data_IF_655726168866
#
_entry.id   IF_655726168866
#
_cell.length_a   1.000
_cell.length_b   1.000
_cell.length_c   1.000
_cell.angle_alpha   90.00
_cell.angle_beta   90.00
_cell.angle_gamma   90.00
#
_symmetry.space_group_name_H-M   'P 1'
#
loop_
_entity.id
_entity.type
_entity.pdbx_description
1 polymer ?
#
# COMPACT_ATOMS: atom_id res chain seq x y z
N UNK A 1 -69.66 -2.50 15.35
CA UNK A 1 -69.82 -2.90 16.67
C UNK A 1 -68.00 -3.50 16.71
N UNK A 2 -67.82 -3.24 17.91
CA UNK A 2 -65.98 -2.66 18.26
C UNK A 2 -65.35 -4.15 18.33
N UNK A 3 -64.03 -4.26 17.86
CA UNK A 3 -63.03 -4.47 19.09
C UNK A 3 -61.69 -5.74 18.64
N UNK A 4 -60.75 -4.91 18.87
CA UNK A 4 -59.25 -5.31 19.24
C UNK A 4 -58.59 -6.87 18.40
N UNK A 5 -57.41 -5.85 17.82
CA UNK A 5 -55.98 -6.19 18.41
C UNK A 5 -55.55 -7.24 18.14
N UNK A 6 -54.43 -7.88 17.22
CA UNK A 6 -53.57 -7.98 17.66
C UNK A 6 -52.41 -7.73 17.08
N UNK A 7 -51.31 -6.75 17.73
CA UNK A 7 -50.10 -7.02 17.22
C UNK A 7 -48.80 -8.08 17.01
N UNK A 8 -48.52 -8.23 16.15
CA UNK A 8 -47.08 -9.61 16.08
C UNK A 8 -45.95 -8.32 15.45
N UNK A 9 -45.26 -8.35 16.18
CA UNK A 9 -44.29 -7.64 15.67
C UNK A 9 -42.74 -8.56 15.80
N UNK A 10 -42.52 -9.50 14.04
CA UNK A 10 -41.11 -9.71 13.83
C UNK A 10 -40.37 -8.85 13.92
N UNK A 11 -39.52 -8.59 14.52
CA UNK A 11 -38.35 -7.89 14.07
C UNK A 11 -37.28 -9.14 14.09
N UNK A 12 -37.16 -8.95 12.37
CA UNK A 12 -36.47 -10.24 11.59
C UNK A 12 -34.79 -9.50 12.28
N UNK A 13 -33.96 -9.81 12.75
CA UNK A 13 -32.47 -9.00 13.22
C UNK A 13 -32.16 -9.22 11.84
N UNK A 14 -31.69 -8.21 11.62
CA UNK A 14 -30.52 -8.17 10.31
C UNK A 14 -29.17 -7.73 10.98
N UNK A 15 -28.75 -9.29 11.37
CA UNK A 15 -27.62 -9.31 11.40
C UNK A 15 -26.68 -8.92 10.43
N UNK A 16 -26.70 -7.79 10.21
CA UNK A 16 -25.66 -7.07 9.12
C UNK A 16 -23.73 -7.37 9.61
N UNK A 17 -23.61 -8.98 8.91
CA UNK A 17 -22.36 -9.44 8.91
C UNK A 17 -22.04 -8.72 7.83
N UNK A 18 -21.36 -7.81 8.71
CA UNK A 18 -20.21 -6.98 7.67
C UNK A 18 -19.18 -7.87 7.11
N UNK A 19 -19.42 -8.38 5.65
CA UNK A 19 -18.37 -8.26 5.19
C UNK A 19 -17.46 -7.38 5.24
N UNK A 20 -16.07 -7.45 5.78
CA UNK A 20 -15.09 -6.85 5.71
C UNK A 20 -14.65 -7.48 4.14
N UNK A 21 -14.75 -6.81 3.14
CA UNK A 21 -14.41 -7.40 2.18
C UNK A 21 -12.97 -6.72 2.41
N UNK A 22 -12.27 -8.20 2.39
CA UNK A 22 -10.46 -7.62 2.97
C UNK A 22 -10.12 -6.66 1.67
N UNK A 23 -9.89 -5.11 1.93
CA UNK A 23 -9.29 -4.57 1.53
C UNK A 23 -7.76 -4.67 1.76
N UNK A 24 -7.12 -4.94 0.81
CA UNK A 24 -5.49 -5.21 1.32
C UNK A 24 -5.35 -3.74 1.75
N UNK A 25 -4.17 -3.89 2.17
CA UNK A 25 -3.27 -2.63 2.61
C UNK A 25 -2.28 -2.45 1.67
N UNK A 26 -2.21 -1.61 0.99
CA UNK A 26 -1.36 -1.76 0.43
C UNK A 26 -0.16 0.07 0.94
N UNK A 27 -0.34 0.64 1.98
CA UNK A 27 0.84 1.34 2.64
C UNK A 27 1.04 1.23 3.98
N UNK A 28 2.26 1.73 4.74
CA UNK A 28 2.59 1.75 5.92
C UNK A 28 3.75 3.09 6.27
N UNK A 29 3.40 3.78 6.62
CA UNK A 29 4.00 5.07 7.42
C UNK A 29 4.42 5.66 5.91
N UNK A 30 3.53 6.05 5.03
CA UNK A 30 4.08 6.50 3.58
C UNK A 30 4.82 6.02 2.75
N UNK A 31 4.69 4.71 2.71
CA UNK A 31 5.75 3.66 1.41
C UNK A 31 4.30 2.45 1.35
N UNK A 32 4.60 2.38 -0.38
CA UNK A 32 3.45 1.32 -1.08
C UNK A 32 4.11 0.48 -0.89
N UNK A 33 3.66 -1.04 -0.71
CA UNK A 33 4.23 -2.10 -1.65
C UNK A 33 4.20 -1.70 -2.81
N UNK A 34 4.86 -2.54 -4.20
CA UNK A 34 5.29 -2.41 -5.40
C UNK A 34 6.37 -0.94 -5.56
N UNK A 35 5.99 -0.48 -4.76
CA UNK A 35 7.24 1.04 -5.01
C UNK A 35 8.45 0.75 -5.19
N UNK A 36 9.33 1.42 -5.92
CA UNK A 36 10.84 1.33 -6.18
C UNK A 36 11.49 1.64 -4.85
N UNK A 37 12.90 0.62 -4.38
CA UNK A 37 13.71 0.86 -3.52
C UNK A 37 14.31 2.31 -3.55
N UNK A 38 14.54 2.59 -4.55
CA UNK A 38 14.96 4.29 -4.37
C UNK A 38 14.31 5.27 -3.49
N UNK A 39 12.99 4.95 -3.56
CA UNK A 39 12.35 5.68 -2.52
C UNK A 39 12.96 5.80 -1.19
N UNK A 40 12.83 4.25 -0.90
CA UNK A 40 13.70 4.44 0.87
C UNK A 40 15.04 4.93 0.97
N UNK A 41 15.57 4.15 0.16
CA UNK A 41 17.17 4.76 -0.01
C UNK A 41 17.24 6.60 0.06
N UNK A 42 16.39 7.40 -0.86
CA UNK A 42 16.52 8.64 -1.14
C UNK A 42 15.79 9.27 0.56
N UNK A 43 14.83 8.83 1.43
CA UNK A 43 14.02 9.15 2.25
C UNK A 43 15.05 8.74 3.43
N UNK A 44 15.40 7.53 4.21
CA UNK A 44 16.39 7.42 4.87
C UNK A 44 18.02 7.35 4.38
N UNK A 45 18.26 7.55 3.33
CA UNK A 45 20.11 7.42 3.00
C UNK A 45 20.22 5.65 2.71
N UNK A 46 21.02 5.59 3.54
CA UNK A 46 21.29 4.11 3.21
C UNK A 46 20.99 3.25 4.55
N UNK A 47 20.96 1.83 4.61
CA UNK A 47 20.45 0.81 5.26
C UNK A 47 21.42 0.91 5.81
N UNK A 48 21.23 0.66 7.27
CA UNK A 48 22.47 0.18 8.16
C UNK A 48 22.71 -1.03 8.47
N UNK A 49 21.57 -2.04 8.15
CA UNK A 49 21.86 -3.45 7.91
C UNK A 49 20.88 -3.90 6.60
N UNK A 50 21.51 -5.08 5.95
CA UNK A 50 21.17 -5.17 5.22
C UNK A 50 21.34 -7.00 4.86
N UNK A 51 20.23 -7.88 5.22
CA UNK A 51 19.98 -9.55 5.34
C UNK A 51 19.47 -9.76 3.83
N UNK A 52 20.14 -10.78 3.28
CA UNK A 52 20.56 -11.19 2.21
C UNK A 52 20.13 -12.97 2.53
N UNK A 53 18.65 -13.08 2.13
CA UNK A 53 18.55 -14.64 1.92
C UNK A 53 18.39 -15.28 0.48
N UNK A 54 17.93 -16.73 0.65
CA UNK A 54 17.98 -17.20 -0.63
C UNK A 54 16.99 -16.72 -1.91
N UNK A 55 15.70 -16.41 -1.53
CA UNK A 55 14.92 -15.35 -2.34
C UNK A 55 14.47 -14.19 -2.45
N UNK A 56 14.84 -13.12 -1.17
CA UNK A 56 15.23 -11.98 -0.50
C UNK A 56 15.90 -11.37 -0.12
N UNK A 57 15.85 -10.20 -0.26
CA UNK A 57 16.84 -8.99 0.69
C UNK A 57 16.26 -8.22 1.02
N UNK A 58 16.84 -7.85 2.32
CA UNK A 58 15.99 -7.08 3.71
C UNK A 58 17.12 -5.79 3.90
N UNK A 59 16.64 -4.71 3.31
CA UNK A 59 17.54 -3.98 3.82
C UNK A 59 16.47 -3.10 4.97
N UNK A 60 17.26 -2.40 6.13
CA UNK A 60 16.79 -2.18 7.27
C UNK A 60 17.48 -0.34 7.47
N UNK A 61 16.80 -0.27 7.54
CA UNK A 61 17.12 2.05 7.67
C UNK A 61 16.60 2.53 8.95
N UNK A 62 17.09 3.12 10.24
CA UNK A 62 17.42 2.96 10.91
C UNK A 62 15.73 5.03 11.23
N UNK A 63 14.64 4.71 11.68
CA UNK A 63 14.01 6.31 12.21
C UNK A 63 15.19 6.63 13.58
N UNK A 64 15.06 5.92 14.32
CA UNK A 64 15.91 6.63 15.56
C UNK A 64 16.76 5.83 16.02
N UNK A 65 17.15 5.72 17.04
CA UNK A 65 18.31 4.83 18.23
C UNK A 65 17.49 3.59 18.45
N UNK A 66 16.53 3.16 18.73
CA UNK A 66 15.46 2.12 19.05
C UNK A 66 14.14 1.69 17.91
N UNK A 67 14.13 2.23 16.84
CA UNK A 67 13.23 2.36 15.98
C UNK A 67 13.56 2.22 14.48
N UNK A 68 13.30 0.79 13.46
CA UNK A 68 13.81 0.77 12.14
C UNK A 68 12.26 0.75 11.46
N UNK A 69 12.58 0.96 10.25
CA UNK A 69 11.98 0.62 8.77
C UNK A 69 12.40 -0.62 8.27
N UNK A 70 12.08 -1.66 7.83
CA UNK A 70 12.93 -2.68 7.13
C UNK A 70 12.28 -2.91 5.88
N UNK A 71 12.87 -2.99 4.55
CA UNK A 71 12.15 -3.20 3.39
C UNK A 71 12.61 -4.34 2.99
N UNK A 72 11.78 -5.20 2.56
CA UNK A 72 11.88 -6.81 1.88
C UNK A 72 11.91 -6.50 -0.07
N UNK A 73 12.88 -7.37 -0.70
CA UNK A 73 12.90 -7.18 -2.02
C UNK A 73 12.84 -8.71 -2.87
N UNK A 74 12.39 -9.25 -3.37
CA UNK A 74 12.82 -10.54 -4.57
C UNK A 74 13.87 -10.24 -4.68
N UNK A 75 14.51 -11.25 -4.93
CA UNK A 75 16.27 -11.29 -5.45
C UNK A 75 15.81 -11.18 -7.30
N UNK A 76 15.28 -12.10 -7.65
CA UNK A 76 14.90 -12.43 -9.04
C UNK A 76 13.96 -11.14 -9.56
N UNK A 77 12.62 -11.44 -9.94
CA UNK A 77 12.00 -10.46 -10.63
C UNK A 77 11.52 -9.81 -9.62
N UNK A 78 11.08 -8.22 -10.16
CA UNK A 78 11.19 -7.18 -9.62
C UNK A 78 12.01 -6.76 -8.56
N UNK A 79 12.98 -7.13 -8.33
CA UNK A 79 14.74 -6.62 -7.53
C UNK A 79 14.45 -5.12 -6.82
N UNK A 80 13.64 -4.49 -7.49
CA UNK A 80 13.59 -3.38 -7.05
C UNK A 80 12.59 -2.72 -6.31
N UNK A 81 11.51 -3.81 -6.46
CA UNK A 81 10.29 -3.29 -6.09
C UNK A 81 9.65 -3.62 -4.72
N UNK A 82 9.33 -2.76 -3.74
CA UNK A 82 9.24 -3.50 -2.10
C UNK A 82 8.11 -4.64 -1.92
N UNK A 83 8.47 -6.00 -1.60
CA UNK A 83 7.66 -6.80 -1.41
C UNK A 83 6.93 -6.96 0.09
N UNK A 84 7.56 -6.47 1.16
CA UNK A 84 7.30 -6.64 2.38
C UNK A 84 7.68 -4.88 2.75
N UNK A 85 6.66 -4.55 3.81
CA UNK A 85 7.41 -3.32 4.45
C UNK A 85 7.13 -3.55 6.17
N UNK A 86 8.01 -3.38 6.79
CA UNK A 86 8.14 -3.19 8.15
C UNK A 86 8.54 -1.85 8.78
N UNK A 87 7.69 -1.73 10.15
CA UNK A 87 8.15 -0.59 10.76
C UNK A 87 8.29 -1.35 12.10
N UNK A 88 9.37 -1.05 13.10
CA UNK A 88 9.74 -1.89 14.42
C UNK A 88 10.09 -0.76 15.69
N UNK A 89 10.08 -1.06 16.54
CA UNK A 89 10.76 -0.56 17.40
C UNK A 89 10.07 0.86 18.21
N UNK A 90 9.95 1.37 19.04
CA UNK A 90 9.65 2.20 19.78
C UNK A 90 10.27 3.23 20.76
N UNK A 91 10.07 4.49 20.98
CA UNK A 91 9.28 5.89 20.40
C UNK A 91 9.34 5.30 18.50
N UNK A 92 8.52 5.52 17.78
CA UNK A 92 8.32 6.16 16.74
C UNK A 92 7.54 6.92 16.45
N UNK A 93 7.71 7.73 15.80
CA UNK A 93 6.98 9.39 15.05
C UNK A 93 6.07 8.55 13.47
N UNK A 94 5.39 6.97 13.60
CA UNK A 94 4.71 6.59 12.99
C UNK A 94 3.56 7.29 12.32
N UNK A 95 3.42 7.30 11.30
CA UNK A 95 2.08 7.90 10.46
C UNK A 95 1.01 6.38 11.18
N UNK A 96 -0.18 6.68 11.84
CA UNK A 96 -1.20 5.70 12.37
C UNK A 96 -1.72 4.76 11.21
N UNK A 97 -1.23 3.45 11.24
CA UNK A 97 -2.02 2.38 10.69
C UNK A 97 -2.96 2.22 11.08
N UNK A 98 -4.29 2.41 9.97
CA UNK A 98 -6.05 1.68 10.53
C UNK A 98 -6.10 2.65 12.27
N UNK A 99 -5.66 3.60 12.42
CA UNK A 99 -5.97 4.20 14.21
C UNK A 99 -4.97 3.99 14.89
N UNK A 100 -4.17 2.74 14.67
CA UNK A 100 -3.05 2.07 15.84
C UNK A 100 -1.71 2.53 15.42
N UNK A 101 -0.60 2.85 16.52
CA UNK A 101 0.63 3.08 16.70
C UNK A 101 1.50 2.00 17.06
N UNK A 102 2.58 2.04 16.76
CA UNK A 102 3.75 1.20 18.00
C UNK A 102 3.66 1.41 19.28
N UNK A 103 3.60 0.64 20.45
CA UNK A 103 2.91 1.17 21.83
C UNK A 103 1.68 0.87 22.10
N UNK A 104 0.88 0.79 21.51
CA UNK A 104 -0.63 0.73 21.70
C UNK A 104 -1.09 -0.67 22.57
N UNK A 105 -1.59 -0.60 23.06
CA UNK A 105 -1.97 -1.96 24.16
C UNK A 105 -2.92 -2.82 23.09
N UNK A 106 -2.83 -4.18 23.52
CA UNK A 106 -3.17 -4.71 22.12
C UNK A 106 -4.91 -4.87 22.56
N UNK A 107 -5.35 -4.83 23.81
CA UNK A 107 -6.64 -4.25 23.83
C UNK A 107 -7.41 -3.21 22.71
N UNK A 108 -6.55 -2.58 22.42
CA UNK A 108 -7.11 -1.25 21.57
C UNK A 108 -6.80 -2.08 20.22
N UNK A 109 -5.79 -2.51 19.92
CA UNK A 109 -5.39 -3.29 18.49
C UNK A 109 -6.49 -4.00 18.61
N UNK A 110 -7.07 -4.81 19.33
CA UNK A 110 -7.66 -5.91 18.88
C UNK A 110 -9.47 -4.96 19.17
N UNK A 111 -9.34 -4.08 19.23
CA UNK A 111 -10.62 -3.07 19.33
C UNK A 111 -10.90 -2.62 17.28
N UNK A 112 -9.64 -2.37 16.99
CA UNK A 112 -9.56 -1.58 15.76
C UNK A 112 -9.32 -2.65 14.46
N UNK A 113 -8.73 -3.59 14.73
CA UNK A 113 -8.25 -4.51 13.95
C UNK A 113 -9.01 -6.21 14.05
N UNK A 114 -9.35 -6.21 15.22
CA UNK A 114 -10.04 -7.76 15.58
C UNK A 114 -9.18 -8.50 16.27
N UNK A 115 -9.74 -9.83 16.70
CA UNK A 115 -8.61 -10.46 17.12
C UNK A 115 -7.82 -11.38 15.90
N UNK A 116 -5.96 -11.72 16.33
CA UNK A 116 -5.33 -12.58 15.55
C UNK A 116 -6.00 -13.51 15.08
N UNK A 117 -6.37 -14.51 14.17
CA UNK A 117 -6.40 -15.82 13.50
C UNK A 117 -5.90 -16.51 14.42
N UNK A 118 -4.51 -16.16 14.30
CA UNK A 118 -3.19 -17.22 14.55
C UNK A 118 -2.14 -16.36 15.46
N UNK A 119 -1.63 -16.75 16.03
CA UNK A 119 -0.36 -15.66 17.01
C UNK A 119 0.63 -17.40 16.98
N UNK A 120 2.19 -16.58 16.97
CA UNK A 120 3.00 -17.71 16.46
C UNK A 120 4.04 -17.17 17.50
N UNK A 121 4.89 -17.75 18.24
CA UNK A 121 6.10 -16.89 19.36
C UNK A 121 6.95 -16.85 18.21
N UNK A 122 8.09 -15.73 19.22
CA UNK A 122 9.30 -16.01 18.37
C UNK A 122 10.64 -16.65 19.05
N UNK A 123 10.78 -17.66 18.58
CA UNK A 123 12.06 -18.44 19.34
C UNK A 123 13.42 -16.85 19.85
N UNK A 124 13.47 -17.72 20.91
CA UNK A 124 14.58 -16.37 21.41
C UNK A 124 14.54 -14.89 21.38
N UNK A 125 13.09 -15.01 21.51
CA UNK A 125 12.90 -13.32 22.06
C UNK A 125 11.05 -13.25 22.63
N UNK A 126 10.85 -12.31 23.33
CA UNK A 126 9.76 -11.97 23.48
C UNK A 126 8.72 -11.96 23.38
N UNK A 127 8.34 -11.86 22.07
CA UNK A 127 7.70 -11.27 21.11
C UNK A 127 6.99 -12.33 20.51
N UNK A 128 5.48 -11.92 20.41
CA UNK A 128 4.72 -12.66 19.47
C UNK A 128 3.75 -12.09 18.22
N UNK A 129 4.41 -13.02 17.38
CA UNK A 129 3.30 -12.56 16.09
C UNK A 129 2.19 -13.19 16.02
N UNK A 130 1.36 -12.37 15.75
CA UNK A 130 -0.21 -12.33 15.23
C UNK A 130 -0.57 -12.13 13.83
N UNK A 131 -1.02 -13.11 13.77
CA UNK A 131 -1.71 -12.97 12.32
C UNK A 131 -3.16 -12.64 11.69
N UNK A 132 -3.63 -12.02 10.55
CA UNK A 132 -5.48 -11.73 10.36
C UNK A 132 -5.19 -12.84 9.06
N UNK A 133 -6.41 -13.67 9.26
CA UNK A 133 -6.01 -14.18 7.95
C UNK A 133 -6.93 -13.53 6.91
N UNK A 134 -6.65 -13.67 5.50
CA UNK A 134 -7.22 -12.85 4.70
C UNK A 134 -6.57 -10.96 4.85
N UNK A 135 -6.02 -11.07 5.42
CA UNK A 135 -5.18 -9.56 5.75
C UNK A 135 -3.77 -10.04 5.12
N UNK A 136 -3.56 -9.05 4.34
CA UNK A 136 -1.29 -8.96 4.36
C UNK A 136 -0.80 -8.09 4.61
N UNK A 137 -1.62 -8.27 6.51
CA UNK A 137 -0.43 -7.71 7.72
C UNK A 137 -0.51 -8.61 8.70
N UNK A 138 0.59 -7.96 9.65
CA UNK A 138 0.85 -8.82 10.80
C UNK A 138 1.43 -8.31 11.50
N UNK A 139 0.98 -8.11 13.24
CA UNK A 139 1.58 -7.73 14.37
C UNK A 139 2.51 -8.17 14.97
N UNK A 140 3.33 -7.96 16.12
CA UNK A 140 4.28 -8.44 17.34
C UNK A 140 3.68 -7.59 18.13
N UNK A 141 3.83 -8.61 19.19
CA UNK A 141 3.62 -7.68 20.67
C UNK A 141 4.75 -8.26 21.36
N UNK A 142 5.50 -7.05 22.48
CA UNK A 142 6.14 -7.41 22.95
C UNK A 142 5.37 -8.19 24.71
N UNK A 143 6.23 -8.39 25.73
CA UNK A 143 5.88 -9.19 26.72
C UNK A 143 4.71 -8.39 27.89
N UNK A 144 5.16 -6.67 27.53
CA UNK A 144 4.08 -5.76 28.20
C UNK A 144 2.99 -6.10 27.25
N UNK A 145 2.84 -6.70 26.22
CA UNK A 145 1.32 -6.82 25.33
C UNK A 145 0.80 -5.49 24.52
N UNK A 146 2.46 -4.68 24.61
CA UNK A 146 2.52 -3.19 23.34
C UNK A 146 2.89 -3.77 21.89
N UNK A 147 1.85 -3.02 21.18
CA UNK A 147 2.09 -3.13 19.78
C UNK A 147 3.86 -3.14 19.11
N UNK A 148 4.74 -3.69 19.13
CA UNK A 148 5.93 -3.59 18.70
C UNK A 148 6.56 -3.33 17.40
N UNK A 149 6.11 -4.51 16.78
CA UNK A 149 6.04 -4.46 14.96
C UNK A 149 4.84 -4.67 14.18
N UNK A 150 4.98 -3.77 13.19
CA UNK A 150 3.97 -4.04 11.96
C UNK A 150 4.62 -4.22 10.53
N UNK A 151 3.74 -5.39 10.33
CA UNK A 151 4.60 -5.74 8.99
C UNK A 151 3.69 -5.70 8.00
N UNK A 152 3.64 -5.00 6.84
CA UNK A 152 2.49 -5.36 5.45
C UNK A 152 3.60 -5.94 4.35
N UNK A 153 2.86 -7.09 3.98
CA UNK A 153 3.58 -7.70 2.94
C UNK A 153 2.27 -8.22 1.82
N UNK A 154 3.18 -8.57 0.44
CA UNK A 154 2.37 -8.88 -0.87
C UNK A 154 1.97 -10.77 -0.23
N UNK A 155 0.67 -11.13 -0.51
CA UNK A 155 0.20 -12.15 -0.32
C UNK A 155 0.19 -12.58 -1.95
N UNK A 156 -0.24 -13.98 -2.22
CA UNK A 156 -1.01 -14.79 -3.64
C UNK A 156 -2.47 -13.94 -3.91
N UNK A 157 -3.24 -14.42 -2.99
CA UNK A 157 -4.42 -13.54 -3.39
C UNK A 157 -4.60 -11.96 -3.30
N UNK A 158 -3.46 -11.11 -2.50
CA UNK A 158 -3.07 -9.58 -3.10
C UNK A 158 -2.78 -9.78 -4.55
N UNK A 159 -2.28 -10.70 -5.13
CA UNK A 159 -1.78 -10.61 -6.44
C UNK A 159 -2.29 -11.18 -7.77
N UNK A 160 -3.34 -12.01 -7.19
CA UNK A 160 -4.84 -12.62 -8.20
C UNK A 160 -5.66 -11.81 -8.03
N UNK A 161 -5.92 -10.83 -7.09
CA UNK A 161 -6.83 -10.07 -7.00
C UNK A 161 -6.86 -9.31 -8.40
N UNK A 162 -8.44 -9.83 -8.67
CA UNK A 162 -8.86 -9.09 -9.61
C UNK A 162 -9.16 -7.71 -9.84
N UNK A 163 -7.98 -6.40 -10.06
CA UNK A 163 -8.62 -5.40 -10.25
C UNK A 163 -9.55 -5.39 -11.46
N UNK A 164 -10.56 -3.97 -10.99
CA UNK A 164 -11.57 -3.87 -12.01
C UNK A 164 -10.50 -3.24 -13.01
N UNK A 165 -10.06 -3.83 -13.97
CA UNK A 165 -8.74 -2.80 -14.98
C UNK A 165 -9.83 -2.01 -15.45
N UNK A 166 -10.68 -2.29 -16.68
CA UNK A 166 -11.61 -1.37 -17.24
C UNK A 166 -12.10 0.00 -16.51
N UNK A 167 -12.76 -0.04 -14.93
CA UNK A 167 -13.17 0.98 -13.90
C UNK A 167 -12.12 1.32 -13.76
N UNK A 168 -11.16 1.03 -13.18
CA UNK A 168 -9.30 1.64 -12.61
C UNK A 168 -9.40 2.25 -14.16
N UNK A 169 -8.86 2.12 -15.65
CA UNK A 169 -8.83 2.55 -16.91
C UNK A 169 -9.41 3.82 -17.11
N UNK A 170 -11.02 3.71 -16.76
CA UNK A 170 -11.67 4.79 -16.82
C UNK A 170 -11.89 6.13 -16.10
N UNK A 171 -11.61 5.84 -15.27
CA UNK A 171 -11.54 6.72 -14.25
C UNK A 171 -9.86 7.10 -14.51
N UNK A 172 -8.96 6.28 -14.74
CA UNK A 172 -7.99 7.29 -15.13
C UNK A 172 -7.73 7.99 -16.49
N UNK A 173 -8.64 8.09 -17.25
CA UNK A 173 -8.59 8.42 -18.70
C UNK A 173 -9.40 10.00 -18.55
N UNK A 174 -10.10 9.63 -17.71
CA UNK A 174 -11.46 10.60 -17.23
C UNK A 174 -10.65 12.06 -16.50
N UNK A 175 -9.96 11.29 -15.80
CA UNK A 175 -8.78 12.61 -14.65
C UNK A 175 -7.86 12.77 -15.26
N UNK A 176 -7.53 12.22 -16.62
CA UNK A 176 -6.12 13.25 -17.49
C UNK A 176 -6.57 13.67 -18.36
N UNK A 177 -7.99 13.34 -18.84
CA UNK A 177 -8.90 14.36 -19.84
C UNK A 177 -9.14 15.36 -19.03
N UNK A 178 -9.36 15.64 -17.56
CA UNK A 178 -10.20 16.45 -17.03
C UNK A 178 -9.00 17.51 -16.16
N UNK A 179 -7.89 17.35 -16.48
CA UNK A 179 -6.54 17.29 -15.70
C UNK A 179 -6.92 17.10 -13.82
N UNK A 180 -7.82 16.64 -13.74
CA UNK A 180 -7.56 16.16 -11.94
C UNK A 180 -6.71 15.67 -11.60
N UNK A 181 -5.97 16.46 -11.45
CA UNK A 181 -4.95 15.82 -10.73
C UNK A 181 -5.27 14.94 -9.35
N UNK A 182 -5.98 15.26 -8.30
CA UNK A 182 -6.32 14.09 -7.10
C UNK A 182 -6.90 12.79 -8.16
N UNK A 183 -7.92 13.30 -8.47
CA UNK A 183 -8.20 11.98 -9.16
C UNK A 183 -7.48 11.18 -9.83
N UNK A 184 -6.29 11.65 -10.67
CA UNK A 184 -5.01 11.02 -11.31
C UNK A 184 -4.19 10.20 -10.09
N UNK A 185 -3.92 11.18 -9.50
CA UNK A 185 -2.81 10.69 -8.35
C UNK A 185 -3.53 9.32 -7.78
N UNK A 186 -4.94 9.36 -7.66
CA UNK A 186 -5.21 7.93 -6.81
C UNK A 186 -5.65 6.84 -7.60
N UNK A 187 -5.01 6.85 -9.59
CA UNK A 187 -5.30 5.74 -9.72
C UNK A 187 -3.91 5.56 -9.90
N UNK A 188 -2.74 6.10 -10.07
CA UNK A 188 -1.19 6.04 -10.12
C UNK A 188 -0.93 4.50 -9.35
N UNK A 189 -0.19 3.74 -10.05
CA UNK A 189 0.58 2.50 -9.45
C UNK A 189 1.63 3.20 -8.58
N UNK A 190 2.27 2.83 -7.64
CA UNK A 190 3.19 2.97 -6.73
C UNK A 190 4.37 2.74 -7.61
N UNK A 191 4.76 1.49 -8.56
CA UNK A 191 5.75 1.40 -9.54
C UNK A 191 5.35 1.75 -10.89
N UNK A 192 4.80 2.99 -11.03
CA UNK A 192 4.79 3.63 -12.05
C UNK A 192 5.84 4.55 -12.89
N UNK A 193 6.08 3.74 -14.51
CA UNK A 193 7.09 4.34 -15.00
C UNK A 193 6.80 5.66 -16.06
N UNK A 194 7.07 6.57 -16.61
CA UNK A 194 6.75 7.52 -17.73
C UNK A 194 8.26 7.86 -18.10
N UNK A 195 8.31 7.44 -19.62
CA UNK A 195 9.02 7.31 -20.86
C UNK A 195 9.03 8.20 -21.46
N UNK A 196 9.85 9.84 -20.96
CA UNK A 196 9.65 11.14 -21.42
C UNK A 196 11.05 11.49 -22.20
N UNK A 197 11.39 11.98 -23.38
CA UNK A 197 12.78 12.61 -23.54
C UNK A 197 14.23 12.05 -23.03
N UNK A 198 13.95 10.74 -23.86
CA UNK A 198 14.85 9.54 -23.14
C UNK A 198 15.33 9.75 -21.49
N UNK A 199 14.28 9.97 -20.69
CA UNK A 199 14.52 9.84 -19.13
C UNK A 199 12.88 8.46 -18.88
N UNK A 200 13.44 8.07 -17.93
CA UNK A 200 12.30 7.16 -17.19
C UNK A 200 11.80 8.10 -15.83
N UNK A 201 10.97 8.64 -15.21
CA UNK A 201 10.25 9.39 -14.69
C UNK A 201 9.80 8.55 -13.44
N UNK A 202 10.10 8.35 -12.12
CA UNK A 202 9.33 7.42 -11.27
C UNK A 202 8.90 8.09 -10.27
N UNK A 203 7.85 7.69 -8.99
CA UNK A 203 7.54 7.77 -7.83
C UNK A 203 8.83 7.46 -6.95
N UNK A 204 10.11 8.38 -6.67
CA UNK A 204 11.21 8.48 -5.82
C UNK A 204 11.23 8.97 -4.56
N UNK A 205 10.14 9.01 -3.80
CA UNK A 205 9.89 9.39 -2.46
C UNK A 205 8.65 8.99 -2.03
N UNK A 206 8.55 9.02 -0.39
CA UNK A 206 7.78 7.82 0.05
C UNK A 206 6.27 8.62 -1.04
N UNK A 207 5.17 7.61 -0.78
CA UNK A 207 4.21 7.88 -1.87
C UNK A 207 3.08 8.92 -1.38
N UNK A 208 3.05 8.86 -0.09
CA UNK A 208 2.19 10.12 0.85
C UNK A 208 2.82 11.40 0.49
N UNK A 209 4.01 11.64 0.45
CA UNK A 209 4.69 12.57 0.22
C UNK A 209 4.94 13.21 -0.98
N UNK A 210 4.41 12.04 -2.35
CA UNK A 210 4.13 12.71 -3.48
C UNK A 210 3.17 12.63 -4.06
N UNK A 211 2.19 12.44 -3.30
CA UNK A 211 0.56 12.46 -3.32
C UNK A 211 0.54 13.89 -2.95
N UNK A 212 0.83 14.01 -1.82
CA UNK A 212 0.58 15.65 -1.11
C UNK A 212 1.34 16.62 -2.03
N UNK A 213 3.04 16.77 -2.66
CA UNK A 213 3.42 17.30 -2.91
C UNK A 213 4.29 16.27 -4.55
N UNK A 214 2.94 16.07 -5.96
CA UNK A 214 3.28 15.85 -6.63
C UNK A 214 4.78 16.35 -7.69
N UNK A 215 5.55 15.45 -8.35
CA UNK A 215 7.18 15.94 -9.11
C UNK A 215 6.34 16.98 -10.32
N UNK A 216 6.78 17.99 -10.62
CA UNK A 216 6.39 18.80 -11.75
C UNK A 216 6.64 17.82 -13.01
N UNK A 217 7.69 17.35 -13.27
CA UNK A 217 7.98 16.32 -14.64
C UNK A 217 6.65 15.39 -14.98
N UNK A 218 6.39 14.72 -13.29
CA UNK A 218 5.71 13.43 -13.85
C UNK A 218 4.06 14.18 -13.95
N UNK A 219 3.57 14.87 -13.59
CA UNK A 219 2.74 16.14 -13.26
C UNK A 219 2.63 16.70 -15.06
N UNK A 220 3.51 17.22 -15.87
CA UNK A 220 3.63 17.70 -16.91
C UNK A 220 3.47 16.87 -18.26
N UNK A 221 3.97 15.26 -17.76
CA UNK A 221 4.46 14.01 -18.66
C UNK A 221 2.75 13.57 -18.64
N UNK A 222 1.85 13.40 -17.30
CA UNK A 222 0.51 13.00 -17.40
C UNK A 222 -0.39 13.86 -18.37
N UNK A 223 -0.03 15.09 -18.00
CA UNK A 223 -1.55 16.49 -18.11
C UNK A 223 -1.02 17.34 -18.82
N UNK A 224 -0.07 17.74 -19.33
CA UNK A 224 0.30 18.84 -20.02
C UNK A 224 0.19 18.89 -20.78
N UNK A 225 -0.05 20.23 -21.67
CA UNK A 225 -0.28 20.95 -23.44
C UNK A 225 0.24 20.29 -24.03
N UNK A 226 1.70 19.54 -23.92
CA UNK A 226 2.40 19.28 -24.63
C UNK A 226 2.89 18.34 -24.87
N UNK A 227 3.13 16.85 -25.68
CA UNK A 227 4.09 16.11 -25.22
C UNK A 227 3.62 15.30 -23.56
N UNK A 228 2.34 14.78 -23.20
CA UNK A 228 1.62 14.06 -22.92
C UNK A 228 0.77 13.08 -23.12
N UNK A 229 0.67 12.61 -21.86
CA UNK A 229 -0.30 11.45 -22.02
C UNK A 229 -1.80 11.87 -22.53
N UNK A 230 -2.02 13.48 -21.69
CA UNK A 230 -3.23 13.56 -22.03
C UNK A 230 -3.20 14.11 -23.70
N UNK A 231 -2.58 14.79 -23.94
CA UNK A 231 -2.71 14.97 -25.64
C UNK A 231 -2.44 13.55 -26.58
N UNK A 232 -2.28 12.70 -25.82
CA UNK A 232 -2.13 11.72 -26.72
C UNK A 232 -3.52 10.86 -26.33
N UNK A 233 -4.11 10.72 -25.57
CA UNK A 233 -5.31 10.62 -25.19
C UNK A 233 -6.38 11.67 -25.74
N UNK A 234 -6.41 12.84 -25.87
CA UNK A 234 -7.33 13.33 -26.93
C UNK A 234 -7.08 12.93 -28.42
N UNK A 235 -6.21 12.48 -28.99
CA UNK A 235 -5.93 12.24 -30.33
C UNK A 235 -6.46 11.06 -30.82
N UNK A 236 -6.11 9.64 -30.18
CA UNK A 236 -6.55 8.73 -30.23
C UNK A 236 -6.97 7.72 -28.87
N UNK A 237 -7.97 7.07 -29.00
CA UNK A 237 -7.78 6.12 -27.77
C UNK A 237 -6.86 4.84 -27.90
N UNK A 238 -6.26 4.34 -27.13
CA UNK A 238 -5.15 3.30 -27.28
C UNK A 238 -6.07 1.52 -27.57
N UNK A 239 -5.84 1.09 -28.42
CA UNK A 239 -6.13 -0.09 -28.86
C UNK A 239 -6.57 -1.26 -27.75
N UNK A 240 -5.74 -1.28 -26.84
CA UNK A 240 -5.98 -1.97 -25.26
C UNK A 240 -5.77 -0.68 -24.30
N UNK A 241 -6.50 -1.85 -23.11
CA UNK A 241 -6.25 -1.60 -21.71
C UNK A 241 -4.48 -2.19 -21.37
N UNK A 242 -3.26 -1.72 -22.05
CA UNK A 242 -2.10 -1.80 -21.34
C UNK A 242 -1.63 -1.72 -20.46
N UNK A 243 -1.42 -3.03 -19.60
CA UNK A 243 -0.59 -3.12 -18.84
C UNK A 243 0.90 -2.86 -20.01
N UNK A 244 1.39 -1.20 -19.53
CA UNK A 244 2.55 -1.03 -19.65
C UNK A 244 3.53 -1.78 -18.48
N UNK A 245 3.68 -3.33 -19.33
CA UNK A 245 4.27 -4.26 -18.62
C UNK A 245 5.77 -4.60 -19.34
N UNK A 246 5.85 -4.38 -20.68
CA UNK A 246 6.85 -4.52 -21.29
C UNK A 246 6.92 -2.82 -22.17
N UNK A 247 8.31 -2.36 -22.36
CA UNK A 247 9.13 -1.25 -22.65
C UNK A 247 8.16 -0.80 -23.89
N UNK A 248 7.40 0.32 -24.25
CA UNK A 248 7.30 0.48 -25.23
C UNK A 248 7.67 1.97 -24.83
N UNK A 249 9.09 2.47 -25.25
CA UNK A 249 9.19 3.85 -25.74
C UNK A 249 8.29 4.44 -26.83
N UNK A 250 7.65 5.52 -26.22
CA UNK A 250 6.82 6.07 -27.34
C UNK A 250 8.22 7.39 -27.90
N UNK A 251 8.54 7.29 -29.13
CA UNK A 251 8.94 8.22 -29.58
C UNK A 251 10.94 8.01 -29.71
N UNK A 252 11.25 8.10 -31.24
CA UNK A 252 11.96 8.60 -32.25
C UNK A 252 12.53 10.12 -31.41
#
# INVERSE_FOLDING_TARGET
MMKFRYIFFCILGLVSCNAIGSQFVTELNGFRLWQYDTAADKHFGKPYKTFNREHTTIKAYGINDTSYMAFEYMNEKYNSNIYSIQITGYPTNMQPFKGIKLGDPISKVEKLLGKPSRSKPVSGTPYTINYYDELNFSTEYDDQGRLYSLRLYITKEFMEAKEHTFETWQKFKSAVKKKDIKGLLGTLRPDVEIYKDNQTLKVNKRYSDFVAGPDKKIVQALIGDRNSVRQALLQSEPDGEMRLVMGMGVGQ
#
